data_IF_263891799847
#
_entry.id   IF_263891799847
#
_cell.length_a   1.000
_cell.length_b   1.000
_cell.length_c   1.000
_cell.angle_alpha   90.00
_cell.angle_beta   90.00
_cell.angle_gamma   90.00
#
_symmetry.space_group_name_H-M   'P 1'
#
loop_
_entity.id
_entity.type
_entity.pdbx_description
1 polymer ?
#
# COMPACT_ATOMS: atom_id res chain seq x y z
N UNK A 1 32.42 13.45 4.57
CA UNK A 1 31.04 13.92 3.35
C UNK A 1 30.57 12.81 3.34
N UNK A 2 29.39 11.87 4.14
CA UNK A 2 28.90 11.08 4.02
C UNK A 2 27.28 11.53 3.74
N UNK A 3 26.95 11.98 2.61
CA UNK A 3 25.65 12.02 2.25
C UNK A 3 24.68 11.18 2.49
N UNK A 4 23.93 10.23 3.05
CA UNK A 4 22.74 9.30 2.63
C UNK A 4 22.04 9.64 1.72
N UNK A 5 22.09 10.82 0.73
CA UNK A 5 21.47 11.47 -0.06
C UNK A 5 22.04 10.85 -1.55
N UNK A 6 23.25 10.22 -1.39
CA UNK A 6 23.89 9.63 -2.56
C UNK A 6 24.10 7.92 -2.30
N UNK A 7 23.51 7.26 -1.29
CA UNK A 7 23.42 5.96 -1.61
C UNK A 7 22.43 5.82 -2.18
N UNK A 8 22.33 4.61 -3.05
CA UNK A 8 21.50 4.09 -3.90
C UNK A 8 20.56 3.30 -2.75
N UNK A 9 19.13 3.47 -3.07
CA UNK A 9 18.29 2.25 -2.23
C UNK A 9 17.20 1.81 -3.28
N UNK A 10 16.73 0.89 -1.94
CA UNK A 10 15.57 0.36 -2.42
C UNK A 10 14.40 0.10 -1.79
N UNK A 11 13.73 0.65 -1.61
CA UNK A 11 12.40 0.51 -1.13
C UNK A 11 10.93 -0.57 -1.24
N UNK A 12 11.27 -1.45 -0.42
CA UNK A 12 11.02 -2.73 -0.23
C UNK A 12 9.53 -2.75 0.69
N UNK A 13 9.18 -1.86 1.44
CA UNK A 13 8.02 -2.25 2.42
C UNK A 13 7.66 -0.96 2.56
N UNK A 14 6.37 -0.51 1.85
CA UNK A 14 5.86 1.04 2.16
C UNK A 14 4.23 0.69 1.22
N UNK A 15 3.37 1.17 1.94
CA UNK A 15 1.69 1.63 1.18
C UNK A 15 1.41 2.70 0.72
N UNK A 16 1.63 2.39 -0.34
CA UNK A 16 1.08 3.59 -1.62
C UNK A 16 0.32 4.59 -1.04
N UNK A 17 -0.83 4.15 -0.40
CA UNK A 17 -1.72 5.11 -0.28
C UNK A 17 -1.37 5.95 1.14
N UNK A 18 -0.61 5.34 2.22
CA UNK A 18 -0.14 5.96 3.29
C UNK A 18 0.94 6.83 2.65
N UNK A 19 1.61 7.02 1.08
CA UNK A 19 2.44 8.00 0.72
C UNK A 19 2.05 9.66 0.53
N UNK A 20 0.83 9.82 0.69
CA UNK A 20 -0.56 10.94 0.09
C UNK A 20 0.25 11.97 1.06
N UNK A 21 0.83 13.02 0.21
CA UNK A 21 1.40 14.13 1.02
C UNK A 21 0.07 15.01 1.42
N UNK A 22 0.40 15.86 2.59
CA UNK A 22 -1.09 17.01 3.52
C UNK A 22 -1.52 17.73 2.06
N UNK A 23 -0.82 18.25 0.57
CA UNK A 23 -1.30 18.67 -0.28
C UNK A 23 -2.01 17.84 -1.30
N UNK A 24 -1.89 16.72 -1.50
CA UNK A 24 -1.84 15.87 -2.61
C UNK A 24 -3.74 15.51 -1.53
N UNK A 25 -3.50 15.15 -0.63
CA UNK A 25 -4.80 15.02 0.57
C UNK A 25 -5.89 15.60 0.29
N UNK A 26 -5.19 17.03 0.49
CA UNK A 26 -6.31 18.72 0.28
C UNK A 26 -6.58 18.64 -1.63
N UNK A 27 -5.64 18.09 -2.32
CA UNK A 27 -6.20 18.61 -3.67
C UNK A 27 -7.40 17.14 -4.31
N UNK A 28 -7.33 16.32 -3.33
CA UNK A 28 -8.10 15.13 -3.97
C UNK A 28 -8.92 14.82 -2.94
N UNK A 29 -9.45 15.28 -1.43
CA UNK A 29 -10.49 15.82 -1.16
C UNK A 29 -11.74 16.95 -1.46
N UNK A 30 -10.83 18.32 -1.97
CA UNK A 30 -11.80 18.86 -2.84
C UNK A 30 -12.35 18.49 -4.57
N UNK A 31 -10.76 17.57 -5.19
CA UNK A 31 -11.68 16.57 -6.16
C UNK A 31 -12.69 15.68 -5.80
N UNK A 32 -12.92 15.25 -4.98
CA UNK A 32 -13.60 14.09 -4.97
C UNK A 32 -14.86 14.48 -3.81
N UNK A 33 -14.83 15.91 -3.73
CA UNK A 33 -16.15 16.49 -2.64
C UNK A 33 -16.16 15.73 -1.12
N UNK A 34 -14.94 15.23 -0.57
CA UNK A 34 -14.80 14.91 0.52
C UNK A 34 -14.82 15.85 1.57
N UNK A 35 -15.34 16.10 2.60
CA UNK A 35 -14.78 16.64 4.01
C UNK A 35 -13.64 16.01 4.30
N UNK A 36 -12.51 16.86 5.02
CA UNK A 36 -11.72 16.87 5.68
C UNK A 36 -11.52 18.12 6.40
N UNK A 37 -11.64 17.72 7.71
CA UNK A 37 -10.90 19.23 8.78
C UNK A 37 -9.71 19.25 8.37
N UNK A 38 -9.71 21.19 8.13
CA UNK A 38 -8.55 21.58 8.00
C UNK A 38 -7.45 21.49 9.45
N UNK A 39 -7.59 21.32 9.99
CA UNK A 39 -6.75 21.09 11.38
C UNK A 39 -6.19 19.81 11.26
N UNK A 40 -6.53 18.85 10.48
CA UNK A 40 -6.04 17.59 9.98
C UNK A 40 -4.52 17.74 9.69
N UNK A 41 -3.90 19.21 8.84
CA UNK A 41 -2.47 19.02 8.59
C UNK A 41 -1.76 20.14 9.55
N UNK A 42 -2.92 20.81 10.38
CA UNK A 42 -2.81 22.45 10.83
C UNK A 42 -1.88 21.99 12.34
N UNK A 43 -1.96 21.03 13.19
CA UNK A 43 -1.70 21.16 14.44
C UNK A 43 -0.13 20.83 14.29
N UNK A 44 0.12 20.56 15.32
CA UNK A 44 1.72 19.95 15.91
C UNK A 44 1.69 18.70 16.51
N UNK A 45 0.44 18.06 15.97
CA UNK A 45 0.11 16.57 16.68
C UNK A 45 -0.61 16.18 15.34
N UNK A 46 -0.94 16.77 14.13
CA UNK A 46 -1.68 16.66 12.51
C UNK A 46 -1.91 14.94 12.82
N UNK A 47 -0.01 14.58 13.05
CA UNK A 47 0.18 13.44 12.83
C UNK A 47 0.72 12.50 14.04
N UNK A 48 0.17 13.06 15.03
CA UNK A 48 0.49 11.96 16.65
C UNK A 48 -0.32 10.97 16.60
N UNK A 49 -0.22 10.31 16.96
CA UNK A 49 -1.03 8.59 17.26
C UNK A 49 -0.41 7.91 18.88
N UNK A 50 -1.58 7.56 19.38
CA UNK A 50 -1.29 6.98 20.49
C UNK A 50 -1.11 5.12 21.11
N UNK A 51 -1.21 4.79 19.10
CA UNK A 51 -1.67 3.10 19.38
C UNK A 51 -1.63 3.16 17.88
N UNK A 52 -1.53 1.77 17.91
CA UNK A 52 -2.10 1.06 16.12
C UNK A 52 -3.39 1.55 15.92
N UNK A 53 -4.34 1.66 16.69
CA UNK A 53 -5.36 1.86 16.15
C UNK A 53 -6.33 2.78 16.14
N UNK A 54 -5.86 3.92 16.88
CA UNK A 54 -5.89 5.58 16.39
C UNK A 54 -4.34 5.96 15.27
N UNK A 55 -3.73 4.88 14.63
CA UNK A 55 -3.29 5.24 13.65
C UNK A 55 -3.68 4.82 12.25
N UNK A 56 -4.65 3.14 12.80
CA UNK A 56 -5.38 3.12 11.06
C UNK A 56 -6.76 4.26 11.04
N UNK A 57 -7.59 4.61 11.96
CA UNK A 57 -8.13 5.64 11.95
C UNK A 57 -7.68 6.85 11.04
N UNK A 58 -6.95 7.10 11.93
CA UNK A 58 -6.07 8.35 10.63
C UNK A 58 -5.63 8.14 9.38
N UNK A 59 -4.89 6.91 8.99
CA UNK A 59 -4.61 6.17 8.19
C UNK A 59 -5.74 6.28 6.98
N UNK A 60 -6.96 5.65 7.77
CA UNK A 60 -8.02 5.38 6.83
C UNK A 60 -8.81 6.45 6.65
N UNK A 61 -8.64 7.63 7.21
CA UNK A 61 -9.38 9.12 7.46
C UNK A 61 -8.46 9.57 5.98
N UNK A 62 -6.99 9.77 5.67
CA UNK A 62 -6.45 10.70 4.86
C UNK A 62 -6.46 9.99 3.70
N UNK A 63 -6.32 8.16 3.28
CA UNK A 63 -6.60 8.09 1.83
C UNK A 63 -7.95 7.29 1.73
N UNK A 64 -9.15 8.02 2.35
CA UNK A 64 -10.16 7.68 2.20
C UNK A 64 -10.67 8.87 0.91
N UNK A 65 -9.74 10.02 1.01
CA UNK A 65 -9.91 10.96 -0.49
C UNK A 65 -9.34 10.55 -1.94
N UNK A 66 -8.72 9.07 -1.78
CA UNK A 66 -8.22 8.59 -2.92
C UNK A 66 -9.53 7.96 -3.87
N UNK A 67 -10.37 8.58 -4.93
CA UNK A 67 -11.36 7.88 -5.28
C UNK A 67 -11.84 7.17 -6.55
N UNK A 68 -10.71 7.94 -7.48
CA UNK A 68 -10.55 7.37 -8.84
C UNK A 68 -8.85 6.87 -9.54
N UNK A 69 -8.75 6.32 -10.70
CA UNK A 69 -7.55 6.01 -11.49
C UNK A 69 -6.82 6.70 -11.40
N UNK A 70 -7.17 8.50 -11.47
CA UNK A 70 -6.24 9.79 -11.51
C UNK A 70 -5.59 9.90 -10.43
N UNK A 71 -6.38 9.63 -9.25
CA UNK A 71 -5.84 10.27 -8.15
C UNK A 71 -4.30 8.82 -7.48
N UNK A 72 -4.75 7.76 -7.83
CA UNK A 72 -3.66 7.02 -7.89
C UNK A 72 -2.45 7.16 -9.11
N UNK A 73 -3.12 7.75 -10.11
CA UNK A 73 -1.98 7.79 -11.11
C UNK A 73 -0.94 9.17 -10.53
N UNK A 74 -1.40 10.24 -9.98
CA UNK A 74 -0.70 11.37 -9.22
C UNK A 74 -0.38 10.97 -7.84
N UNK A 75 -0.72 10.24 -7.02
CA UNK A 75 -0.13 9.66 -6.17
C UNK A 75 1.20 8.59 -6.41
N UNK A 76 0.75 7.92 -7.11
CA UNK A 76 2.56 7.01 -7.72
C UNK A 76 3.21 7.99 -8.06
N UNK A 77 2.69 8.38 -9.23
CA UNK A 77 4.01 9.46 -9.84
C UNK A 77 4.75 11.06 -8.79
N UNK A 78 4.18 11.37 -7.70
CA UNK A 78 4.71 12.08 -6.84
C UNK A 78 5.54 11.30 -6.11
N UNK A 79 5.40 10.21 -5.27
CA UNK A 79 5.76 9.23 -4.21
C UNK A 79 7.18 8.77 -5.16
N UNK A 80 6.83 8.20 -6.35
CA UNK A 80 8.05 7.96 -6.94
C UNK A 80 9.13 8.96 -7.22
N UNK A 81 8.75 10.10 -7.92
CA UNK A 81 9.49 11.43 -8.36
C UNK A 81 10.35 11.22 -6.32
N UNK A 82 9.63 11.98 -5.69
CA UNK A 82 10.07 12.01 -4.36
C UNK A 82 11.48 10.79 -3.73
N UNK A 83 11.13 9.51 -4.17
CA UNK A 83 11.79 8.66 -3.95
C UNK A 83 13.41 8.71 -4.99
N UNK A 84 13.25 8.78 -6.45
CA UNK A 84 13.75 9.20 -7.04
C UNK A 84 15.16 10.31 -6.75
N UNK A 85 14.31 11.39 -6.08
CA UNK A 85 15.24 12.47 -5.78
C UNK A 85 15.69 12.49 -4.26
N UNK A 86 15.88 11.58 -3.57
CA UNK A 86 16.49 11.08 -2.74
C UNK A 86 17.04 9.72 -2.55
N UNK A 87 17.23 9.37 -4.20
CA UNK A 87 18.55 8.00 -4.48
C UNK A 87 17.86 6.98 -4.05
N UNK A 88 16.46 6.74 -4.47
CA UNK A 88 16.03 4.92 -4.37
C UNK A 88 15.71 4.95 -6.02
N UNK A 89 16.09 3.92 -6.25
CA UNK A 89 16.33 3.38 -7.56
C UNK A 89 15.27 1.96 -8.03
N UNK A 90 14.70 1.71 -6.57
CA UNK A 90 13.84 0.50 -6.93
C UNK A 90 12.94 0.39 -5.87
N UNK A 91 11.78 0.23 -6.65
CA UNK A 91 10.41 0.39 -5.39
C UNK A 91 8.87 -0.96 -5.35
N UNK A 92 9.05 -1.59 -4.40
CA UNK A 92 8.25 -2.64 -4.24
C UNK A 92 6.74 -2.34 -3.26
N UNK A 93 5.85 -1.48 -3.89
CA UNK A 93 4.93 -1.11 -2.76
C UNK A 93 3.89 -1.96 -2.83
N UNK A 94 3.37 -1.97 -1.66
CA UNK A 94 1.72 -2.35 -1.49
C UNK A 94 0.42 -1.48 -1.65
N UNK A 95 -0.28 -2.22 -2.73
CA UNK A 95 -1.08 -1.44 -2.85
C UNK A 95 -2.47 -2.63 -2.66
N UNK A 96 -3.52 -1.83 -2.76
CA UNK A 96 -4.85 -2.44 -1.44
C UNK A 96 -5.94 -2.39 -2.65
N UNK A 97 -6.45 -2.94 -3.38
CA UNK A 97 -7.76 -2.92 -4.52
C UNK A 97 -9.11 -3.16 -3.49
N UNK A 98 -8.91 -3.89 -2.66
CA UNK A 98 -9.78 -3.46 -1.75
C UNK A 98 -10.34 -2.28 -1.26
N UNK A 99 -9.28 -1.17 -0.90
CA UNK A 99 -10.02 0.16 -0.85
C UNK A 99 -10.27 0.66 -2.33
N UNK A 100 -9.56 0.63 -3.52
CA UNK A 100 -10.33 0.83 -4.39
C UNK A 100 -11.46 0.58 -4.87
N UNK A 101 -11.91 -0.91 -4.63
CA UNK A 101 -13.25 -1.04 -4.98
C UNK A 101 -14.29 -0.54 -4.15
N UNK A 102 -13.99 -0.14 -2.84
CA UNK A 102 -14.83 0.77 -1.40
C UNK A 102 -15.28 2.20 -2.45
N UNK A 103 -14.12 2.68 -3.52
CA UNK A 103 -14.61 3.38 -4.43
C UNK A 103 -15.42 3.26 -5.15
N UNK A 104 -15.52 2.19 -5.75
CA UNK A 104 -16.36 1.94 -6.99
C UNK A 104 -15.52 2.20 -8.06
N UNK A 105 -14.29 2.19 -7.75
CA UNK A 105 -13.23 1.70 -8.78
C UNK A 105 -13.03 0.06 -9.33
N UNK A 106 -13.02 -0.49 -10.39
CA UNK A 106 -12.49 -1.67 -10.81
C UNK A 106 -11.50 -1.88 -10.35
N UNK A 107 -11.05 -3.50 -10.14
CA UNK A 107 -9.06 -4.19 -10.32
C UNK A 107 -8.62 -3.47 -11.15
N UNK A 108 -9.06 -3.43 -12.49
CA UNK A 108 -8.10 -3.07 -13.82
C UNK A 108 -8.11 -1.87 -13.87
N UNK A 109 -8.66 -0.69 -13.47
CA UNK A 109 -9.18 0.75 -13.54
C UNK A 109 -8.41 1.41 -12.24
N UNK A 110 -8.35 0.62 -11.46
CA UNK A 110 -7.35 1.00 -10.12
C UNK A 110 -5.80 0.83 -10.59
N UNK A 111 -5.25 -0.42 -11.02
CA UNK A 111 -4.12 -0.80 -11.55
C UNK A 111 -3.67 -0.18 -12.43
N UNK A 112 -4.16 0.50 -13.67
CA UNK A 112 -4.18 1.10 -14.57
C UNK A 112 -3.63 2.40 -13.89
N UNK A 113 -4.19 3.26 -13.20
CA UNK A 113 -4.27 4.39 -12.36
C UNK A 113 -2.39 4.37 -11.74
N UNK A 114 -2.32 3.31 -11.39
CA UNK A 114 -0.50 3.15 -10.70
C UNK A 114 -0.04 2.78 -11.90
N UNK A 115 -0.12 1.96 -12.56
CA UNK A 115 0.74 1.24 -13.46
C UNK A 115 1.22 2.86 -14.37
N UNK A 116 0.07 3.88 -14.96
CA UNK A 116 0.43 5.03 -15.47
C UNK A 116 0.91 6.22 -14.84
N UNK A 117 0.71 6.14 -13.34
CA UNK A 117 1.76 6.77 -12.66
C UNK A 117 3.70 6.67 -12.26
N UNK A 118 3.67 5.14 -12.39
CA UNK A 118 4.61 4.85 -11.96
C UNK A 118 5.77 4.70 -13.64
N UNK A 119 4.70 4.30 -14.84
CA UNK A 119 5.09 4.50 -16.62
C UNK A 119 5.73 6.08 -16.67
N UNK A 120 5.45 6.74 -15.86
CA UNK A 120 5.73 8.33 -16.08
C UNK A 120 6.92 8.65 -15.08
N UNK A 121 6.89 8.15 -13.75
CA UNK A 121 7.93 8.07 -13.00
C UNK A 121 9.28 7.72 -13.69
N UNK A 122 8.96 6.18 -14.50
CA UNK A 122 10.25 5.22 -14.65
C UNK A 122 10.94 6.44 -16.23
N UNK A 123 9.89 7.23 -17.04
CA UNK A 123 10.64 7.80 -18.49
C UNK A 123 11.70 8.82 -17.69
N UNK A 124 10.72 9.99 -16.58
CA UNK A 124 11.44 10.80 -16.41
C UNK A 124 12.55 10.85 -15.21
N UNK A 125 12.32 9.58 -14.24
CA UNK A 125 13.72 10.14 -13.40
C UNK A 125 14.28 8.41 -13.22
N UNK A 126 14.06 7.39 -14.44
CA UNK A 126 14.58 6.14 -14.14
C UNK A 126 14.29 5.17 -13.40
N UNK A 127 13.64 5.61 -12.31
CA UNK A 127 13.26 4.83 -10.89
C UNK A 127 12.44 2.98 -11.22
N UNK A 128 12.81 2.51 -10.97
CA UNK A 128 11.67 1.07 -11.41
C UNK A 128 11.24 0.74 -10.15
N UNK A 129 9.45 0.93 -10.66
CA UNK A 129 8.40 -0.06 -9.72
C UNK A 129 7.57 -0.88 -9.63
N UNK A 130 7.89 -1.82 -8.63
CA UNK A 130 6.68 -3.00 -8.66
C UNK A 130 5.53 -2.89 -7.88
N UNK A 131 4.41 -3.50 -7.70
CA UNK A 131 3.28 -4.07 -6.61
C UNK A 131 3.34 -5.53 -5.98
N UNK A 132 2.76 -4.80 -4.78
CA UNK A 132 2.25 -6.26 -4.05
C UNK A 132 1.28 -6.13 -3.44
N UNK A 133 0.11 -7.08 -4.41
CA UNK A 133 -1.55 -6.66 -3.94
C UNK A 133 -1.50 -6.80 -1.85
N UNK A 134 -1.96 -5.93 -1.45
CA UNK A 134 -2.23 -6.50 -0.28
C UNK A 134 -3.98 -6.98 0.64
N UNK A 135 -4.01 -8.19 1.28
CA UNK A 135 -4.86 -8.57 1.75
C UNK A 135 -4.80 -7.95 2.92
N UNK A 136 -5.92 -7.59 3.10
CA UNK A 136 -6.32 -6.89 4.72
C UNK A 136 -7.07 -7.28 5.72
N UNK A 137 -6.72 -7.56 6.70
CA UNK A 137 -6.18 -9.28 7.13
C UNK A 137 -7.57 -9.26 8.66
N UNK A 138 -7.69 -7.66 9.17
CA UNK A 138 -8.79 -6.95 9.58
C UNK A 138 -10.31 -7.20 9.29
N UNK A 139 -10.48 -7.73 7.61
CA UNK A 139 -11.20 -7.80 7.20
C UNK A 139 -11.83 -9.41 6.72
N UNK A 140 -11.10 -9.83 7.46
CA UNK A 140 -11.20 -11.70 7.48
C UNK A 140 -10.67 -12.11 6.28
N UNK A 141 -10.67 -14.13 6.82
CA UNK A 141 -9.95 -15.01 5.70
C UNK A 141 -10.60 -14.67 4.27
N UNK A 142 -11.56 -14.66 4.57
CA UNK A 142 -12.53 -14.88 2.72
C UNK A 142 -12.33 -13.31 2.18
N UNK A 143 -12.06 -12.59 2.26
CA UNK A 143 -11.94 -11.47 2.14
C UNK A 143 -10.50 -11.38 1.13
N UNK A 144 -9.42 -11.68 1.97
CA UNK A 144 -8.41 -12.27 1.66
C UNK A 144 -8.07 -12.83 0.55
N UNK A 145 -8.50 -14.01 1.12
CA UNK A 145 -8.64 -15.21 -0.05
C UNK A 145 -9.20 -15.12 -1.76
N UNK A 146 -10.24 -14.15 -1.13
CA UNK A 146 -11.00 -13.40 -2.81
C UNK A 146 -10.05 -12.45 -3.40
N UNK A 147 -9.27 -11.64 -2.76
CA UNK A 147 -8.53 -11.00 -2.84
C UNK A 147 -7.18 -11.58 -4.43
N UNK A 148 -6.12 -12.61 -3.28
CA UNK A 148 -5.39 -13.75 -3.54
C UNK A 148 -5.71 -14.22 -5.04
N UNK A 149 -7.45 -14.65 -4.93
CA UNK A 149 -7.85 -15.88 -6.48
C UNK A 149 -8.00 -14.53 -7.09
N UNK A 150 -7.98 -13.20 -6.86
CA UNK A 150 -8.66 -12.51 -8.03
C UNK A 150 -7.17 -11.87 -8.79
N UNK A 151 -6.25 -11.45 -8.04
CA UNK A 151 -4.80 -11.52 -8.07
C UNK A 151 -4.33 -12.43 -9.34
N UNK A 152 -4.72 -13.89 -9.35
CA UNK A 152 -3.95 -14.97 -9.45
C UNK A 152 -5.15 -15.18 -11.44
N UNK A 153 -6.29 -14.89 -10.95
CA UNK A 153 -7.11 -14.79 -12.31
C UNK A 153 -6.81 -13.42 -13.31
N UNK A 154 -6.09 -12.68 -12.73
CA UNK A 154 -6.04 -11.46 -13.17
C UNK A 154 -4.66 -11.09 -13.38
N UNK A 155 -3.76 -11.69 -13.68
CA UNK A 155 -2.28 -11.20 -13.74
C UNK A 155 -1.72 -9.76 -14.24
N UNK A 156 -0.88 -9.31 -13.69
CA UNK A 156 -0.34 -7.86 -14.39
C UNK A 156 1.22 -7.43 -14.12
N UNK A 157 1.87 -7.20 -15.29
CA UNK A 157 3.40 -7.15 -15.30
C UNK A 157 4.14 -6.51 -14.04
N UNK A 158 3.36 -5.10 -13.40
CA UNK A 158 3.85 -4.52 -12.31
C UNK A 158 3.59 -5.12 -10.98
N UNK A 159 2.46 -6.43 -11.11
CA UNK A 159 2.09 -6.94 -9.94
C UNK A 159 3.21 -7.87 -9.76
N UNK A 160 4.09 -8.06 -8.45
CA UNK A 160 5.06 -9.29 -8.49
C UNK A 160 4.78 -9.60 -6.85
N UNK A 161 4.22 -10.04 -5.97
CA UNK A 161 3.62 -10.88 -4.70
C UNK A 161 2.58 -10.13 -4.45
N UNK A 162 2.09 -11.02 -3.36
CA UNK A 162 1.00 -10.37 -2.51
C UNK A 162 1.53 -10.35 -0.80
N UNK A 163 0.48 -9.39 -0.29
CA UNK A 163 1.15 -8.71 1.02
C UNK A 163 -0.01 -9.33 1.77
N UNK A 164 -0.06 -9.40 3.24
CA UNK A 164 -1.16 -9.62 4.37
C UNK A 164 -0.71 -8.27 5.46
N UNK A 165 -1.44 -7.07 5.71
CA UNK A 165 -1.16 -6.27 6.72
C UNK A 165 -2.62 -5.86 6.93
N UNK A 166 -2.56 -4.94 7.86
CA UNK A 166 -3.51 -5.01 9.13
C UNK A 166 -3.56 -5.47 10.57
N UNK A 167 -4.71 -5.18 11.07
CA UNK A 167 -4.46 -5.26 12.64
C UNK A 167 -3.92 -6.98 13.11
N UNK A 168 -2.52 -6.48 13.44
CA UNK A 168 -1.72 -8.24 13.97
C UNK A 168 -2.49 -8.60 15.15
N UNK A 169 -2.76 -7.71 15.86
CA UNK A 169 -3.26 -8.44 17.04
C UNK A 169 -4.09 -9.83 17.20
N UNK A 170 -5.45 -9.17 16.34
CA UNK A 170 -6.43 -10.22 16.36
C UNK A 170 -6.56 -11.08 15.48
N UNK A 171 -6.00 -10.96 14.38
CA UNK A 171 -5.34 -11.65 12.89
C UNK A 171 -4.49 -12.26 12.81
N UNK A 172 -4.42 -12.97 13.64
CA UNK A 172 -2.85 -13.62 13.04
C UNK A 172 -2.68 -14.84 12.08
N UNK A 173 -1.38 -14.73 11.13
CA UNK A 173 -1.24 -15.28 9.86
C UNK A 173 -1.49 -16.54 9.79
N UNK A 174 -1.56 -17.77 10.90
CA UNK A 174 -2.42 -19.07 11.21
C UNK A 174 -3.99 -19.01 10.04
N UNK A 175 -4.89 -17.99 10.40
CA UNK A 175 -5.92 -17.64 9.63
C UNK A 175 -5.70 -17.86 8.27
N UNK A 176 -4.91 -17.55 7.36
CA UNK A 176 -4.79 -17.01 6.04
C UNK A 176 -4.08 -18.24 5.03
N UNK A 177 -3.61 -19.43 6.03
CA UNK A 177 -3.06 -20.61 5.51
C UNK A 177 -3.71 -20.88 4.70
N UNK A 178 -5.40 -21.03 4.28
CA UNK A 178 -5.69 -21.72 2.55
C UNK A 178 -4.80 -20.59 1.57
N UNK A 179 -5.16 -19.74 2.29
CA UNK A 179 -4.45 -18.24 1.07
C UNK A 179 -3.26 -18.34 0.58
N UNK A 180 -2.36 -18.68 1.52
CA UNK A 180 -0.53 -18.95 1.52
C UNK A 180 -0.46 -19.55 0.47
N UNK A 181 -0.93 -21.20 0.68
CA UNK A 181 -1.18 -22.42 0.19
C UNK A 181 -1.37 -22.36 -1.31
N UNK A 182 -2.51 -21.67 -1.52
CA UNK A 182 -3.00 -21.11 -2.93
C UNK A 182 -1.82 -20.51 -3.52
N UNK A 183 -1.06 -19.67 -2.73
CA UNK A 183 -0.72 -18.52 -3.26
C UNK A 183 0.89 -19.35 -3.84
N UNK A 184 1.57 -20.10 -2.91
CA UNK A 184 2.69 -20.93 -2.92
C UNK A 184 2.66 -21.85 -4.34
N UNK A 185 1.70 -22.71 -4.53
CA UNK A 185 0.90 -23.90 -5.20
C UNK A 185 0.74 -22.96 -6.37
N UNK A 186 0.40 -21.86 -6.78
CA UNK A 186 0.68 -21.00 -7.84
C UNK A 186 2.27 -20.22 -8.14
N UNK A 187 2.91 -20.84 -7.26
CA UNK A 187 4.60 -20.23 -7.14
C UNK A 187 4.62 -18.49 -7.62
N UNK A 188 3.46 -17.94 -6.57
CA UNK A 188 3.41 -16.16 -6.31
C UNK A 188 4.33 -15.88 -5.36
N UNK A 189 4.93 -15.16 -5.16
CA UNK A 189 5.55 -14.73 -3.85
C UNK A 189 4.68 -13.78 -3.06
N UNK A 190 5.43 -13.61 -1.74
CA UNK A 190 4.42 -13.17 -0.28
C UNK A 190 5.32 -12.69 0.47
N UNK A 191 4.36 -11.78 0.81
CA UNK A 191 5.13 -11.29 2.25
C UNK A 191 4.09 -11.23 3.14
N UNK A 192 4.92 -10.57 4.56
CA UNK A 192 3.38 -10.94 5.44
C UNK A 192 4.19 -9.96 6.63
N UNK A 193 3.48 -9.06 7.31
CA UNK A 193 3.44 -8.34 8.51
C UNK A 193 3.56 -9.21 9.34
N UNK A 194 4.17 -9.01 10.25
CA UNK A 194 4.78 -10.07 11.33
C UNK A 194 5.92 -9.61 12.24
N UNK A 195 5.58 -9.69 14.20
CA UNK A 195 5.95 -8.80 15.12
C UNK A 195 5.87 -7.61 14.61
N UNK A 196 5.05 -6.58 14.60
CA UNK A 196 5.13 -5.46 14.70
C UNK A 196 4.46 -5.30 16.14
N UNK A 197 3.21 -5.57 16.12
CA UNK A 197 2.85 -5.43 17.60
C UNK A 197 2.52 -6.93 18.41
N UNK A 198 3.05 -7.92 17.49
CA UNK A 198 2.91 -9.27 18.60
C UNK A 198 4.50 -9.84 18.78
N UNK A 199 4.52 -11.26 19.61
CA UNK A 199 5.59 -11.67 20.16
C UNK A 199 6.54 -12.46 18.33
N UNK A 200 7.66 -12.73 19.07
CA UNK A 200 8.59 -13.41 17.63
C UNK A 200 7.78 -14.50 17.18
N UNK A 201 6.77 -15.19 17.64
CA UNK A 201 6.20 -16.02 17.58
C UNK A 201 5.00 -16.32 16.29
N UNK A 202 4.58 -14.83 16.13
CA UNK A 202 4.13 -14.49 14.92
C UNK A 202 4.97 -14.80 13.85
N UNK A 203 6.35 -13.82 14.24
CA UNK A 203 6.81 -14.77 12.73
C UNK A 203 7.30 -15.61 12.30
N UNK A 204 7.52 -16.37 13.59
CA UNK A 204 7.66 -17.59 13.33
C UNK A 204 6.39 -18.75 12.22
N UNK A 205 5.44 -18.19 13.00
CA UNK A 205 4.28 -18.44 11.51
C UNK A 205 3.90 -17.88 10.68
N UNK A 206 4.12 -16.98 10.03
CA UNK A 206 5.01 -16.20 8.92
C UNK A 206 5.78 -17.03 7.83
N UNK A 207 7.03 -17.50 8.51
CA UNK A 207 8.17 -18.18 7.52
C UNK A 207 7.89 -19.88 7.63
N UNK A 208 6.39 -20.38 8.46
CA UNK A 208 6.61 -21.99 8.45
C UNK A 208 5.25 -22.12 7.34
#
# INVERSE_FOLDING_TARGET
MNSTKQIPKAEIHVHLEATISPDLCRKFAKRNNVEISEDLFGSNYAYAWEDFYDFIEKYDLVTSVIHTPEDYNELTYNYLKECAENNVVYVEAMISSTHAKHKGMTYQSFLEGVSEGARQAENEFGIVSKYIMNGIRHLGPESVQNTAEEVLKNPHNDLVGFGLAGDELHFPPKLFTKTFDMLKEAQFPITVHAGEWDGPEKIRDAIS
#
